data_IF_583226201980
#
_entry.id   IF_583226201980
#
_cell.length_a   1.000
_cell.length_b   1.000
_cell.length_c   1.000
_cell.angle_alpha   90.00
_cell.angle_beta   90.00
_cell.angle_gamma   90.00
#
_symmetry.space_group_name_H-M   'P 1'
#
loop_
_entity.id
_entity.type
_entity.pdbx_description
1 polymer ?
#
# COMPACT_ATOMS: atom_id res chain seq x y z
N UNK A 1 36.85 -53.70 5.23
CA UNK A 1 36.08 -53.12 5.39
C UNK A 1 35.32 -52.15 4.11
N UNK A 2 34.23 -51.69 4.98
CA UNK A 2 33.15 -51.36 3.65
C UNK A 2 33.18 -49.52 4.91
N UNK A 3 33.87 -48.79 3.47
CA UNK A 3 33.67 -47.39 4.05
C UNK A 3 31.89 -46.77 3.43
N UNK A 4 31.33 -46.09 5.02
CA UNK A 4 30.05 -45.80 4.49
C UNK A 4 29.65 -44.40 3.53
N UNK A 5 29.57 -44.48 2.49
CA UNK A 5 28.98 -43.44 1.84
C UNK A 5 27.74 -43.07 2.54
N UNK A 6 27.68 -41.29 2.78
CA UNK A 6 26.99 -40.48 3.28
C UNK A 6 26.49 -39.59 2.50
N UNK A 7 25.54 -40.04 1.87
CA UNK A 7 24.06 -39.03 0.78
C UNK A 7 24.40 -38.25 1.72
N UNK A 8 24.98 -36.71 1.56
CA UNK A 8 23.75 -35.24 2.23
C UNK A 8 22.86 -35.19 1.50
N UNK A 9 21.85 -35.13 1.96
CA UNK A 9 20.19 -34.83 1.10
C UNK A 9 20.12 -33.47 1.34
N UNK A 10 20.27 -32.44 0.64
CA UNK A 10 20.00 -31.21 0.32
C UNK A 10 18.44 -31.16 0.78
N UNK A 11 18.20 -30.68 1.75
CA UNK A 11 16.99 -30.17 2.13
C UNK A 11 16.69 -28.69 1.53
N UNK A 12 15.69 -28.86 0.08
CA UNK A 12 15.30 -28.41 0.08
C UNK A 12 14.02 -27.78 0.30
N UNK A 13 14.08 -26.53 1.23
CA UNK A 13 12.97 -26.12 1.86
C UNK A 13 12.24 -25.05 1.04
N UNK A 14 11.60 -25.57 0.07
CA UNK A 14 10.28 -25.36 -0.76
C UNK A 14 9.39 -24.13 0.31
N UNK A 15 9.92 -22.92 0.76
CA UNK A 15 8.64 -21.93 0.91
C UNK A 15 7.42 -21.75 0.26
N UNK A 16 6.64 -22.61 0.26
CA UNK A 16 5.24 -22.07 -0.01
C UNK A 16 4.84 -21.18 0.06
N UNK A 17 5.28 -20.30 -0.45
CA UNK A 17 4.66 -18.73 -0.09
C UNK A 17 3.07 -18.48 -0.49
N UNK A 18 2.05 -19.21 1.06
CA UNK A 18 0.79 -18.85 0.87
C UNK A 18 0.07 -17.60 0.36
N UNK A 19 0.17 -17.40 -0.91
CA UNK A 19 -0.79 -15.98 -1.30
C UNK A 19 -2.38 -15.99 -0.61
N UNK A 20 -2.40 -15.58 0.29
CA UNK A 20 -3.56 -14.95 0.83
C UNK A 20 -4.02 -13.99 0.32
N UNK A 21 -5.00 -14.68 -1.13
CA UNK A 21 -5.73 -13.63 -1.99
C UNK A 21 -6.82 -13.52 -1.02
N UNK A 22 -6.93 -12.09 -0.61
CA UNK A 22 -7.90 -11.35 0.02
C UNK A 22 -9.19 -11.86 0.24
N UNK A 23 -10.16 -12.14 0.95
CA UNK A 23 -11.29 -13.18 0.95
C UNK A 23 -12.36 -12.61 -0.48
N UNK A 24 -12.55 -13.05 -1.38
CA UNK A 24 -14.55 -12.59 -1.09
C UNK A 24 -14.72 -12.96 -0.17
N UNK A 25 -15.87 -12.35 0.58
CA UNK A 25 -16.26 -12.30 1.20
C UNK A 25 -18.06 -13.14 1.08
N UNK A 26 -17.59 -14.77 0.67
CA UNK A 26 -18.74 -15.84 0.26
C UNK A 26 -19.52 -15.42 1.52
N UNK A 27 -21.21 -15.56 1.31
CA UNK A 27 -21.71 -15.39 2.27
C UNK A 27 -21.58 -16.99 2.46
N UNK A 28 -21.72 -17.20 3.75
CA UNK A 28 -21.58 -18.68 4.39
C UNK A 28 -22.77 -18.79 3.93
N UNK A 29 -22.95 -20.26 2.75
CA UNK A 29 -24.07 -21.10 2.67
C UNK A 29 -24.70 -21.86 4.04
N UNK A 30 -25.27 -21.14 5.02
CA UNK A 30 -24.89 -22.45 6.42
C UNK A 30 -25.84 -23.29 6.03
N UNK A 31 -25.46 -24.42 5.80
CA UNK A 31 -26.22 -25.85 5.91
C UNK A 31 -26.96 -26.07 7.60
N UNK A 32 -28.12 -25.49 7.56
CA UNK A 32 -28.61 -25.66 8.69
C UNK A 32 -28.61 -26.91 9.71
N UNK A 33 -27.90 -27.14 10.62
CA UNK A 33 -28.09 -28.04 11.23
C UNK A 33 -29.13 -27.45 12.77
N UNK A 34 -30.54 -27.98 12.68
CA UNK A 34 -31.80 -27.59 13.47
C UNK A 34 -30.70 -27.34 15.08
N UNK A 35 -31.14 -25.90 15.06
CA UNK A 35 -31.32 -25.70 16.51
C UNK A 35 -32.40 -24.91 16.23
N UNK A 36 -33.46 -24.90 16.91
CA UNK A 36 -34.80 -24.23 17.61
C UNK A 36 -33.76 -23.21 18.84
N UNK A 37 -33.94 -21.60 17.81
CA UNK A 37 -33.80 -20.69 18.81
C UNK A 37 -34.79 -19.27 18.49
N UNK A 38 -35.78 -19.08 19.11
CA UNK A 38 -36.97 -18.86 19.46
C UNK A 38 -35.96 -17.06 19.56
N UNK A 39 -35.04 -16.60 18.31
CA UNK A 39 -34.09 -15.41 18.22
C UNK A 39 -34.80 -14.34 17.80
N UNK A 40 -35.49 -13.38 19.30
CA UNK A 40 -35.72 -11.77 18.70
C UNK A 40 -35.03 -11.60 17.79
N UNK A 41 -35.89 -10.73 16.81
CA UNK A 41 -34.55 -9.85 15.41
C UNK A 41 -33.49 -9.64 15.65
N UNK A 42 -32.02 -9.62 15.98
CA UNK A 42 -31.10 -8.97 16.17
C UNK A 42 -30.31 -8.44 14.83
N UNK A 43 -30.29 -7.20 15.04
CA UNK A 43 -29.93 -6.20 14.15
C UNK A 43 -28.19 -6.78 14.12
N UNK A 44 -27.85 -7.60 13.05
CA UNK A 44 -26.18 -7.75 12.95
C UNK A 44 -25.67 -6.77 12.24
N UNK A 45 -24.48 -5.74 13.10
CA UNK A 45 -23.99 -5.08 12.48
C UNK A 45 -22.65 -5.28 11.99
N UNK A 46 -22.40 -5.31 10.83
CA UNK A 46 -20.78 -6.26 10.25
C UNK A 46 -19.93 -5.17 9.60
N UNK A 47 -18.72 -4.84 9.66
CA UNK A 47 -17.93 -4.16 9.33
C UNK A 47 -16.74 -4.54 8.52
N UNK A 48 -16.66 -4.01 7.25
CA UNK A 48 -16.52 -4.54 6.08
C UNK A 48 -15.63 -3.73 5.02
N UNK A 49 -14.96 -4.35 5.02
CA UNK A 49 -13.09 -3.29 4.21
C UNK A 49 -13.23 -3.79 2.86
N UNK A 50 -13.46 -3.09 1.69
CA UNK A 50 -13.33 -3.30 0.35
C UNK A 50 -11.78 -2.33 -0.15
N UNK A 51 -11.31 -2.85 -1.11
CA UNK A 51 -10.26 -2.25 -2.08
C UNK A 51 -11.06 -1.52 -3.06
N UNK A 52 -10.37 -0.61 -3.63
CA UNK A 52 -10.83 0.25 -4.40
C UNK A 52 -10.77 -0.29 -5.58
N UNK A 53 -11.69 -0.04 -6.76
CA UNK A 53 -11.93 -0.69 -8.02
C UNK A 53 -12.42 -2.09 -7.83
N UNK A 54 -12.23 -2.51 -6.85
CA UNK A 54 -12.48 -3.55 -7.15
C UNK A 54 -14.09 -4.39 -6.99
N UNK A 55 -14.95 -5.97 -7.31
CA UNK A 55 -16.00 -5.66 -6.75
C UNK A 55 -16.35 -5.94 -5.25
N UNK A 56 -17.68 -5.48 -4.59
CA UNK A 56 -18.11 -6.06 -3.39
C UNK A 56 -19.38 -6.88 -3.37
N UNK A 57 -19.61 -7.27 -3.06
CA UNK A 57 -21.33 -8.08 -2.55
C UNK A 57 -21.43 -8.17 -1.29
N UNK A 58 -22.69 -7.50 -0.84
CA UNK A 58 -23.24 -7.36 0.43
C UNK A 58 -24.51 -8.52 0.84
N UNK A 59 -24.86 -9.47 1.35
CA UNK A 59 -25.41 -10.51 2.05
C UNK A 59 -26.29 -9.65 2.66
N UNK A 60 -28.11 -10.22 2.55
CA UNK A 60 -29.16 -10.03 4.18
C UNK A 60 -28.71 -10.80 5.23
N UNK A 61 -29.43 -10.94 5.90
CA UNK A 61 -29.56 -12.48 7.06
C UNK A 61 -29.96 -13.62 6.29
N UNK A 62 -29.23 -14.60 6.59
CA UNK A 62 -29.06 -15.59 6.11
C UNK A 62 -30.40 -16.54 6.19
N UNK A 63 -31.38 -16.25 5.85
CA UNK A 63 -33.14 -16.80 6.24
C UNK A 63 -33.75 -17.07 4.65
N UNK A 64 -34.72 -18.40 4.80
CA UNK A 64 -35.10 -18.52 3.53
C UNK A 64 -35.71 -18.06 2.77
N UNK A 65 -35.48 -17.50 2.04
CA UNK A 65 -36.51 -16.87 0.88
C UNK A 65 -37.72 -16.84 0.30
N UNK A 66 -38.27 -18.09 0.87
CA UNK A 66 -39.74 -18.77 0.54
C UNK A 66 -40.67 -18.04 1.12
N UNK A 67 -40.57 -17.17 2.25
CA UNK A 67 -41.29 -16.61 2.80
C UNK A 67 -41.26 -15.00 2.95
N UNK A 68 -40.68 -14.10 1.79
CA UNK A 68 -40.12 -13.06 2.16
C UNK A 68 -40.86 -12.35 1.01
N UNK A 69 -41.28 -11.45 1.77
CA UNK A 69 -42.71 -10.49 0.30
C UNK A 69 -41.95 -9.16 0.26
N UNK A 70 -40.81 -8.58 0.60
CA UNK A 70 -40.35 -7.17 0.42
C UNK A 70 -38.70 -7.46 1.47
N UNK A 71 -38.14 -6.72 0.30
CA UNK A 71 -36.41 -7.16 0.33
C UNK A 71 -36.24 -5.22 -0.21
N UNK A 72 -35.72 -4.87 0.91
CA UNK A 72 -35.14 -3.51 0.86
C UNK A 72 -33.60 -3.61 1.23
N UNK A 73 -32.93 -2.23 0.34
CA UNK A 73 -31.50 -1.88 0.80
C UNK A 73 -31.54 -0.99 1.14
N UNK A 74 -31.47 -0.03 2.47
CA UNK A 74 -31.30 1.27 2.54
C UNK A 74 -29.84 1.91 2.70
N UNK A 75 -29.63 2.64 2.20
CA UNK A 75 -27.94 3.00 1.59
C UNK A 75 -27.66 4.31 2.06
N UNK A 76 -26.96 4.54 3.09
CA UNK A 76 -26.80 5.74 3.60
C UNK A 76 -25.10 6.04 3.56
N UNK A 77 -25.06 7.07 2.35
CA UNK A 77 -23.63 7.73 1.94
C UNK A 77 -22.82 8.58 3.13
N UNK A 78 -21.98 9.02 3.01
CA UNK A 78 -21.62 10.40 3.48
C UNK A 78 -22.01 11.48 2.76
N UNK A 79 -22.74 12.66 2.82
CA UNK A 79 -22.99 13.82 2.65
C UNK A 79 -23.72 14.09 1.24
N UNK A 80 -24.56 12.45 1.06
CA UNK A 80 -25.65 11.70 0.16
C UNK A 80 -27.26 11.99 0.83
N UNK A 81 -28.31 12.05 0.03
CA UNK A 81 -29.58 11.95 0.42
C UNK A 81 -29.79 10.25 0.67
N UNK A 82 -30.13 9.75 1.39
CA UNK A 82 -30.81 8.29 1.82
C UNK A 82 -31.19 7.13 0.91
N UNK A 83 -30.10 6.66 -0.65
CA UNK A 83 -30.67 6.01 -1.24
C UNK A 83 -31.63 4.64 -0.93
N UNK A 84 -32.75 4.40 -1.40
CA UNK A 84 -33.19 2.68 -1.20
C UNK A 84 -33.65 2.49 -2.70
N UNK A 85 -33.64 1.40 -2.80
CA UNK A 85 -33.37 -0.12 -3.31
C UNK A 85 -34.20 -0.91 -3.10
N UNK A 86 -35.70 -1.52 -3.58
CA UNK A 86 -36.55 -2.50 -2.89
C UNK A 86 -37.60 -3.54 -4.29
N UNK A 87 -37.77 -4.53 -3.54
CA UNK A 87 -37.70 -5.89 -4.27
C UNK A 87 -39.27 -5.48 -3.78
N UNK A 88 -40.11 -6.18 -4.64
CA UNK A 88 -41.66 -6.60 -3.49
C UNK A 88 -41.48 -8.09 -4.37
N UNK A 89 -42.24 -9.24 -4.11
CA UNK A 89 -42.51 -10.91 -4.67
C UNK A 89 -43.52 -10.48 -5.52
N UNK A 90 -44.61 -10.16 -4.60
CA UNK A 90 -46.04 -10.45 -5.00
C UNK A 90 -46.31 -9.74 -6.73
N UNK A 91 -45.57 -8.59 -6.74
CA UNK A 91 -45.74 -7.47 -7.81
C UNK A 91 -44.45 -7.84 -9.09
N UNK A 92 -43.46 -8.77 -8.65
CA UNK A 92 -42.19 -9.13 -9.09
C UNK A 92 -41.87 -8.01 -9.30
N UNK A 93 -42.02 -6.41 -8.63
CA UNK A 93 -41.42 -5.01 -8.98
C UNK A 93 -40.05 -4.49 -8.57
N UNK A 94 -39.29 -4.02 -9.01
CA UNK A 94 -37.80 -3.16 -8.39
C UNK A 94 -38.19 -2.06 -8.21
N UNK A 95 -38.29 -1.04 -7.44
CA UNK A 95 -38.04 0.29 -7.08
C UNK A 95 -36.96 0.85 -6.51
N UNK A 96 -36.46 2.14 -7.32
CA UNK A 96 -35.47 2.45 -6.44
C UNK A 96 -35.90 4.05 -6.41
N UNK A 97 -35.28 4.55 -4.97
CA UNK A 97 -36.00 6.02 -4.40
C UNK A 97 -34.58 6.38 -4.04
N UNK A 98 -34.53 7.73 -5.28
CA UNK A 98 -32.86 8.48 -4.84
C UNK A 98 -31.80 7.89 -4.97
N UNK A 99 -31.62 6.74 -5.57
CA UNK A 99 -30.56 5.97 -6.43
C UNK A 99 -30.13 6.48 -7.47
N UNK A 100 -29.41 7.41 -7.88
CA UNK A 100 -28.32 7.66 -8.78
C UNK A 100 -27.14 7.02 -9.33
N UNK A 101 -26.36 6.31 -8.53
CA UNK A 101 -25.22 5.46 -8.68
C UNK A 101 -25.19 3.95 -9.12
N UNK A 102 -25.19 4.12 -10.58
CA UNK A 102 -25.73 2.84 -11.24
C UNK A 102 -24.73 1.88 -10.93
N UNK A 103 -23.68 1.81 -10.31
CA UNK A 103 -22.45 1.07 -9.93
C UNK A 103 -23.19 0.07 -8.95
N UNK A 104 -24.11 0.55 -7.82
CA UNK A 104 -24.90 -0.22 -6.85
C UNK A 104 -26.18 -0.29 -7.76
N UNK A 105 -26.49 -2.15 -7.77
CA UNK A 105 -27.18 -2.70 -8.26
C UNK A 105 -27.39 -4.25 -7.46
N UNK A 106 -28.53 -5.16 -7.43
CA UNK A 106 -28.47 -6.65 -7.13
C UNK A 106 -27.83 -7.32 -7.65
N UNK A 107 -26.88 -8.05 -7.29
CA UNK A 107 -26.11 -8.87 -7.80
C UNK A 107 -26.71 -9.96 -8.55
N UNK A 108 -27.62 -10.60 -8.31
CA UNK A 108 -28.71 -11.17 -8.86
C UNK A 108 -30.23 -10.88 -9.31
N UNK A 109 -31.10 -11.81 -9.81
CA UNK A 109 -32.31 -11.64 -9.22
C UNK A 109 -32.97 -11.58 -7.99
N UNK A 110 -33.40 -10.89 -6.79
CA UNK A 110 -33.76 -10.72 -5.86
C UNK A 110 -34.47 -11.57 -4.73
N UNK A 111 -35.59 -12.54 -5.90
CA UNK A 111 -36.05 -13.70 -5.10
C UNK A 111 -35.19 -14.61 -5.42
N UNK A 112 -33.88 -15.31 -6.42
CA UNK A 112 -32.92 -16.04 -5.89
C UNK A 112 -32.04 -15.55 -5.10
N UNK A 113 -31.12 -14.41 -4.85
CA UNK A 113 -29.76 -13.99 -4.47
C UNK A 113 -30.45 -12.30 -3.92
N UNK A 114 -30.84 -11.91 -2.86
CA UNK A 114 -30.83 -10.79 -2.67
C UNK A 114 -29.71 -9.85 -2.19
N UNK A 115 -28.51 -10.31 -2.69
CA UNK A 115 -27.32 -9.96 -2.37
C UNK A 115 -27.06 -8.42 -3.33
N UNK A 116 -26.19 -6.98 -2.34
CA UNK A 116 -26.83 -5.88 -3.11
C UNK A 116 -24.79 -6.25 -3.49
N UNK A 117 -24.43 -5.48 -4.87
CA UNK A 117 -23.34 -5.48 -5.63
C UNK A 117 -23.17 -4.13 -5.85
N UNK A 118 -21.72 -3.82 -5.73
CA UNK A 118 -21.14 -2.37 -5.73
C UNK A 118 -19.78 -2.95 -6.99
N UNK A 119 -19.67 -2.42 -8.10
CA UNK A 119 -18.83 -2.23 -9.28
C UNK A 119 -18.66 -1.28 -10.24
N UNK A 120 -17.20 -1.18 -10.14
CA UNK A 120 -16.20 -0.96 -9.27
C UNK A 120 -16.39 -0.11 -8.32
N UNK A 121 -15.88 -0.38 -6.63
CA UNK A 121 -15.83 0.21 -5.91
C UNK A 121 -14.94 1.31 -6.07
N UNK A 122 -15.36 2.50 -5.28
CA UNK A 122 -15.35 3.79 -5.18
C UNK A 122 -14.92 4.65 -3.52
N UNK A 123 -14.28 5.23 -3.43
CA UNK A 123 -14.54 6.42 -2.47
C UNK A 123 -15.79 6.82 -1.56
N UNK A 124 -16.42 7.20 -2.74
CA UNK A 124 -17.90 7.83 -2.35
C UNK A 124 -18.68 6.31 -1.66
N UNK A 125 -18.78 5.07 -2.12
CA UNK A 125 -19.35 4.03 -1.61
C UNK A 125 -18.83 4.00 0.17
N UNK A 126 -18.16 4.80 0.73
CA UNK A 126 -18.08 4.84 2.24
C UNK A 126 -19.07 4.96 2.90
N UNK A 127 -20.08 4.28 3.77
CA UNK A 127 -20.58 4.67 4.67
C UNK A 127 -21.38 2.93 4.93
N UNK A 128 -22.91 3.31 5.19
CA UNK A 128 -23.87 1.90 5.96
C UNK A 128 -24.54 1.54 5.02
N UNK A 129 -24.58 0.41 5.06
CA UNK A 129 -25.75 -0.45 4.03
C UNK A 129 -26.49 -1.09 5.21
N UNK A 130 -27.86 -1.33 4.85
CA UNK A 130 -28.63 -2.23 5.45
C UNK A 130 -29.63 -2.85 4.56
N UNK A 131 -29.71 -3.85 4.31
CA UNK A 131 -30.70 -5.24 4.23
C UNK A 131 -31.62 -5.50 5.15
N UNK A 132 -33.16 -4.98 5.06
CA UNK A 132 -34.18 -5.38 5.33
C UNK A 132 -35.07 -6.31 4.75
N UNK A 133 -35.71 -7.23 5.14
CA UNK A 133 -36.31 -8.19 4.81
C UNK A 133 -37.45 -8.65 5.54
N UNK A 134 -38.66 -8.21 4.89
CA UNK A 134 -40.03 -8.48 5.46
C UNK A 134 -40.66 -10.32 5.19
N UNK A 135 -40.80 -10.70 6.52
CA UNK A 135 -41.73 -11.85 6.09
C UNK A 135 -43.05 -11.72 6.62
N UNK A 136 -43.85 -12.62 6.94
CA UNK A 136 -45.41 -13.07 7.38
C UNK A 136 -45.37 -12.63 8.98
N UNK A 137 -44.24 -13.16 9.26
CA UNK A 137 -43.65 -13.97 11.13
C UNK A 137 -42.83 -12.76 11.58
N UNK A 138 -42.21 -11.78 10.63
CA UNK A 138 -41.37 -11.27 11.07
C UNK A 138 -40.41 -10.55 10.67
N UNK A 139 -39.65 -8.92 10.74
CA UNK A 139 -38.83 -8.71 9.54
C UNK A 139 -37.29 -8.95 10.25
N UNK A 140 -36.34 -8.89 9.13
CA UNK A 140 -35.04 -9.34 9.46
C UNK A 140 -34.22 -8.01 8.90
N UNK A 141 -33.46 -7.47 9.62
CA UNK A 141 -32.29 -6.90 9.44
C UNK A 141 -30.79 -7.22 9.40
N UNK A 142 -29.94 -6.47 8.33
CA UNK A 142 -28.51 -6.85 8.55
C UNK A 142 -28.18 -5.23 7.82
N UNK A 143 -26.88 -4.97 8.58
CA UNK A 143 -26.36 -4.09 8.75
C UNK A 143 -24.98 -3.90 8.37
N UNK A 144 -24.29 -3.27 7.41
CA UNK A 144 -22.87 -3.33 6.82
C UNK A 144 -22.35 -1.73 6.78
N UNK A 145 -21.12 -1.57 7.69
CA UNK A 145 -20.21 -0.40 8.27
C UNK A 145 -19.10 -0.26 6.64
N UNK A 146 -19.40 -0.13 5.34
CA UNK A 146 -18.40 -0.61 4.59
C UNK A 146 -17.25 0.61 4.68
N UNK A 147 -16.03 0.01 4.51
CA UNK A 147 -15.17 1.12 4.48
C UNK A 147 -14.46 0.81 3.10
N UNK A 148 -14.20 1.90 2.25
CA UNK A 148 -13.68 1.63 0.93
C UNK A 148 -12.09 2.04 1.45
N UNK A 149 -11.03 0.72 1.05
CA UNK A 149 -9.58 0.64 1.69
C UNK A 149 -8.89 1.41 -0.28
N UNK A 150 -7.78 2.12 -0.02
CA UNK A 150 -6.71 2.44 -1.26
C UNK A 150 -5.46 2.47 -1.04
N UNK A 151 -5.01 1.22 -1.91
CA UNK A 151 -3.48 1.31 -1.84
C UNK A 151 -2.72 2.47 -1.88
N UNK A 152 -1.75 2.37 -1.43
CA UNK A 152 -0.69 3.52 -1.43
C UNK A 152 0.71 3.36 -2.50
N UNK A 153 0.72 4.44 -3.66
CA UNK A 153 2.04 4.20 -4.21
C UNK A 153 3.27 4.79 -3.37
N UNK A 154 4.01 3.35 -3.81
CA UNK A 154 5.39 3.39 -3.21
C UNK A 154 6.74 4.26 -4.14
N UNK A 155 7.17 5.25 -3.50
CA UNK A 155 8.31 5.60 -4.06
C UNK A 155 9.38 5.92 -2.85
N UNK A 156 10.45 5.59 -3.53
CA UNK A 156 11.81 5.71 -2.98
C UNK A 156 13.08 6.48 -3.77
N UNK A 157 13.20 7.59 -3.35
CA UNK A 157 14.38 8.85 -3.94
C UNK A 157 15.65 9.29 -3.23
N UNK A 158 16.99 9.09 -3.45
CA UNK A 158 17.67 9.42 -2.96
C UNK A 158 17.93 10.86 -2.88
N UNK A 159 18.43 11.40 -1.75
CA UNK A 159 18.56 12.65 -1.97
C UNK A 159 20.05 13.10 -1.79
N UNK A 160 20.15 14.52 -1.24
CA UNK A 160 21.41 14.94 -0.86
C UNK A 160 22.24 14.36 0.22
N UNK A 161 23.77 14.20 0.70
CA UNK A 161 23.85 13.67 2.08
C UNK A 161 23.63 12.10 2.50
N UNK A 162 23.66 11.46 2.23
CA UNK A 162 23.41 10.27 2.20
C UNK A 162 22.21 10.13 2.93
N UNK A 163 21.07 10.84 2.35
CA UNK A 163 19.75 10.81 2.95
C UNK A 163 18.15 10.32 1.86
N UNK A 164 17.77 9.81 2.25
CA UNK A 164 16.51 9.49 1.39
C UNK A 164 15.05 9.43 1.55
N UNK A 165 14.39 9.72 1.17
CA UNK A 165 12.87 10.21 0.98
C UNK A 165 11.68 9.17 0.77
N UNK A 166 11.42 7.76 1.52
CA UNK A 166 10.41 7.12 1.19
C UNK A 166 8.92 7.83 1.37
N UNK A 167 8.22 7.91 0.26
CA UNK A 167 7.08 7.53 0.01
C UNK A 167 5.49 7.21 -0.01
N UNK A 168 4.54 6.92 0.62
CA UNK A 168 3.45 6.52 0.76
C UNK A 168 2.53 7.08 0.26
N UNK A 169 1.66 7.75 -0.92
CA UNK A 169 0.94 8.48 -1.63
C UNK A 169 -0.40 7.75 -1.35
N UNK A 170 -1.46 8.53 -1.00
CA UNK A 170 -2.77 8.72 -1.03
C UNK A 170 -3.32 6.77 -0.37
N UNK A 171 -2.87 6.51 0.26
CA UNK A 171 -3.27 5.51 1.22
C UNK A 171 -4.53 5.48 1.89
N UNK A 172 -5.60 4.93 2.03
CA UNK A 172 -6.50 4.24 2.98
C UNK A 172 -6.46 2.96 4.02
N UNK A 173 -6.55 3.14 5.06
CA UNK A 173 -5.74 3.85 5.76
C UNK A 173 -4.59 4.33 5.32
N UNK A 174 -3.61 5.27 6.57
CA UNK A 174 -2.61 5.56 6.00
C UNK A 174 -1.44 4.10 6.54
N UNK A 175 -0.66 4.38 5.80
CA UNK A 175 0.53 3.55 5.69
C UNK A 175 1.49 3.49 6.97
N UNK A 176 2.16 2.28 7.13
CA UNK A 176 3.31 2.80 7.77
C UNK A 176 4.65 2.66 7.09
N UNK A 177 5.64 3.24 7.28
CA UNK A 177 6.75 3.70 7.33
C UNK A 177 8.22 2.84 8.05
N UNK A 178 8.80 1.60 7.51
CA UNK A 178 10.00 1.80 7.80
C UNK A 178 10.86 1.47 7.30
N UNK A 179 12.46 1.12 7.76
CA UNK A 179 13.37 1.16 7.06
C UNK A 179 14.54 0.26 7.24
N UNK A 180 15.47 -0.29 6.62
CA UNK A 180 16.58 -1.08 7.01
C UNK A 180 17.72 -0.82 5.79
N UNK A 181 19.32 -0.56 6.54
CA UNK A 181 19.13 -0.43 8.26
C UNK A 181 18.82 0.70 8.80
N UNK A 182 18.39 0.96 9.82
CA UNK A 182 17.84 2.06 10.63
C UNK A 182 19.05 3.16 10.95
N UNK A 183 18.22 4.17 10.66
CA UNK A 183 18.88 5.66 10.48
C UNK A 183 17.92 6.54 10.98
N UNK A 184 18.38 7.97 11.18
CA UNK A 184 17.95 9.33 11.58
C UNK A 184 16.76 9.51 10.48
N UNK A 185 15.50 9.28 11.51
CA UNK A 185 14.08 9.36 10.34
C UNK A 185 13.46 10.28 11.08
N UNK A 186 12.54 10.65 10.25
CA UNK A 186 11.68 11.58 10.48
C UNK A 186 10.54 11.39 9.48
N UNK A 187 9.31 11.08 10.13
CA UNK A 187 7.82 10.58 9.38
C UNK A 187 7.27 11.76 9.91
N UNK A 188 6.35 12.12 8.47
CA UNK A 188 5.50 13.09 8.19
C UNK A 188 4.00 12.82 7.65
N UNK A 189 2.85 13.38 7.82
CA UNK A 189 2.04 12.74 7.22
C UNK A 189 0.70 14.25 6.44
N UNK A 190 0.29 13.73 5.43
CA UNK A 190 -0.52 14.39 5.09
C UNK A 190 -2.09 13.92 4.76
N UNK A 191 -3.42 14.74 5.21
CA UNK A 191 -4.38 13.97 4.94
C UNK A 191 -4.90 15.11 4.44
N UNK A 192 -5.74 14.35 2.84
CA UNK A 192 -6.13 14.56 1.76
C UNK A 192 -7.87 14.63 2.08
N UNK A 193 -8.62 15.89 1.76
CA UNK A 193 -10.44 15.96 1.71
C UNK A 193 -11.07 14.54 1.18
N UNK A 194 -10.15 13.43 0.28
CA UNK A 194 -10.90 12.52 -0.21
C UNK A 194 -10.60 11.52 0.62
N UNK A 195 -10.14 11.88 2.47
CA UNK A 195 -10.11 10.77 3.12
C UNK A 195 -8.67 9.66 3.05
N UNK A 196 -7.76 10.29 2.13
CA UNK A 196 -6.77 9.03 1.37
C UNK A 196 -5.27 10.21 2.60
N UNK A 197 -4.40 9.52 3.25
CA UNK A 197 -3.36 10.01 3.50
C UNK A 197 -2.33 9.48 3.24
N UNK A 198 -1.48 10.49 2.76
CA UNK A 198 0.00 10.34 1.94
C UNK A 198 1.26 10.32 3.57
N UNK A 199 1.92 9.71 3.23
CA UNK A 199 2.54 9.28 4.40
C UNK A 199 4.31 9.34 4.02
N UNK A 200 5.01 9.89 4.06
CA UNK A 200 6.80 10.06 4.04
C UNK A 200 7.49 10.04 4.85
N UNK A 201 8.61 9.00 4.97
CA UNK A 201 9.94 9.16 5.71
C UNK A 201 10.93 9.57 5.24
N UNK A 202 11.69 10.85 6.16
CA UNK A 202 13.05 11.47 5.60
C UNK A 202 14.18 10.51 6.28
N UNK A 203 14.92 9.78 5.96
CA UNK A 203 16.51 9.47 6.94
C UNK A 203 17.46 9.95 6.20
N UNK A 204 18.28 9.98 7.35
CA UNK A 204 19.81 10.12 7.23
C UNK A 204 20.36 9.14 7.56
N UNK A 205 21.63 9.07 7.08
CA UNK A 205 22.60 7.70 7.53
C UNK A 205 23.69 8.17 7.69
N UNK A 206 24.58 8.57 8.70
CA UNK A 206 25.69 9.42 8.90
C UNK A 206 26.85 8.30 8.46
N UNK A 207 26.80 7.45 9.02
CA UNK A 207 27.65 6.23 9.00
C UNK A 207 28.13 6.43 7.94
N UNK A 208 29.51 5.95 7.27
CA UNK A 208 29.65 5.61 5.61
C UNK A 208 29.55 4.31 5.09
N UNK A 209 29.49 3.53 5.95
CA UNK A 209 29.46 1.92 5.68
C UNK A 209 27.93 1.67 5.04
N UNK A 210 27.06 2.04 5.30
CA UNK A 210 26.13 2.21 4.48
C UNK A 210 25.99 2.28 2.79
N UNK A 211 26.20 1.60 2.00
CA UNK A 211 25.79 1.80 0.74
C UNK A 211 24.32 1.88 -0.16
N UNK A 212 23.51 0.97 0.66
CA UNK A 212 22.02 0.91 0.62
C UNK A 212 20.82 1.08 1.31
N UNK A 213 20.21 1.43 1.20
CA UNK A 213 18.66 1.44 2.03
C UNK A 213 16.99 0.67 1.51
N UNK A 214 16.93 0.12 2.52
CA UNK A 214 15.32 -0.14 2.09
C UNK A 214 14.33 0.40 2.76
N UNK A 215 13.27 0.93 1.80
CA UNK A 215 11.95 1.28 2.90
C UNK A 215 10.93 0.09 2.13
N UNK A 216 10.65 -0.33 3.93
CA UNK A 216 9.09 -1.08 3.61
C UNK A 216 8.31 -0.27 4.42
N UNK A 217 6.77 -0.72 3.14
CA UNK A 217 5.23 -0.13 3.73
C UNK A 217 4.33 -1.22 4.01
N UNK A 218 3.80 -0.61 4.61
CA UNK A 218 3.00 -1.94 5.23
C UNK A 218 1.23 -1.43 4.77
N UNK A 219 0.67 -1.61 4.58
CA UNK A 219 0.04 -1.18 4.09
C UNK A 219 -1.81 -2.97 4.22
N UNK A 220 -3.24 -2.97 4.40
CA UNK A 220 -3.75 -3.20 4.15
C UNK A 220 -3.47 -4.13 2.58
N UNK A 221 -3.12 -3.78 1.99
CA UNK A 221 -3.62 -4.27 0.48
C UNK A 221 -1.96 -4.89 0.75
N UNK A 222 -1.37 -4.78 1.21
CA UNK A 222 -0.16 -5.81 0.97
C UNK A 222 1.36 -4.59 1.74
N UNK A 223 2.32 -5.68 1.56
CA UNK A 223 3.43 -4.69 2.17
C UNK A 223 4.16 -4.50 1.02
N UNK A 224 4.79 -3.46 0.73
CA UNK A 224 6.09 -3.52 -0.49
C UNK A 224 7.35 -2.79 0.25
N UNK A 225 8.31 -3.39 -0.16
CA UNK A 225 9.43 -2.85 -0.38
C UNK A 225 10.53 -2.62 -1.27
N UNK A 226 10.66 -1.38 -1.41
CA UNK A 226 11.58 -1.07 -2.48
C UNK A 226 13.28 -0.69 -1.48
N UNK A 227 14.49 -1.17 -2.50
CA UNK A 227 15.63 -0.62 -2.27
C UNK A 227 16.57 0.13 -2.82
N UNK A 228 17.23 1.20 -2.52
CA UNK A 228 18.12 2.06 -3.39
C UNK A 228 19.24 2.14 -3.00
N UNK A 229 20.06 2.41 -3.68
CA UNK A 229 21.59 3.33 -3.45
C UNK A 229 22.00 4.39 -2.57
N UNK A 230 22.62 4.91 -1.67
CA UNK A 230 22.65 5.95 -1.08
C UNK A 230 23.45 7.12 -2.38
N UNK A 231 23.23 8.06 -2.55
CA UNK A 231 24.19 9.01 -2.90
C UNK A 231 25.38 8.88 -2.26
N UNK A 232 27.12 9.42 -2.46
CA UNK A 232 28.10 9.71 -1.90
C UNK A 232 28.24 11.32 -1.30
N UNK A 233 28.79 11.45 -0.61
CA UNK A 233 28.62 12.68 0.03
C UNK A 233 29.83 13.74 -1.00
N UNK A 234 29.34 14.60 -1.83
CA UNK A 234 30.16 15.19 -2.72
C UNK A 234 31.38 16.11 -2.08
N UNK A 235 30.72 15.92 -0.68
CA UNK A 235 32.31 16.54 0.00
C UNK A 235 33.59 16.12 -0.23
N UNK A 236 33.79 14.58 -0.60
CA UNK A 236 35.13 14.16 -0.80
C UNK A 236 35.76 14.00 -2.00
N UNK A 237 34.99 14.20 -2.80
CA UNK A 237 35.87 14.19 -4.18
C UNK A 237 36.16 15.70 -4.46
N UNK A 238 36.02 16.54 -3.74
CA UNK A 238 36.28 18.08 -4.15
C UNK A 238 37.63 18.59 -3.57
N UNK A 239 37.65 18.11 -2.10
CA UNK A 239 38.97 18.37 -1.57
C UNK A 239 40.04 17.26 -2.12
N UNK A 240 39.90 16.10 -2.52
CA UNK A 240 40.60 15.61 -3.24
C UNK A 240 41.29 15.92 -4.83
N UNK A 241 40.93 15.87 -5.46
CA UNK A 241 41.11 16.57 -6.81
C UNK A 241 41.77 17.95 -6.54
N UNK A 242 41.39 18.93 -5.70
CA UNK A 242 41.83 20.40 -5.53
C UNK A 242 43.20 20.33 -5.12
N UNK A 243 43.31 19.45 -4.30
CA UNK A 243 44.46 19.12 -3.38
C UNK A 243 45.38 18.18 -4.38
N UNK A 244 45.10 17.72 -4.84
CA UNK A 244 46.12 16.92 -6.00
C UNK A 244 47.36 17.72 -7.09
N UNK A 245 45.95 18.93 -7.44
CA UNK A 245 46.05 20.12 -8.80
C UNK A 245 46.73 20.69 -8.13
N UNK A 246 46.65 21.36 -7.11
CA UNK A 246 47.64 22.14 -5.97
C UNK A 246 49.10 21.80 -6.25
N UNK A 247 49.19 20.20 -5.27
CA UNK A 247 50.19 19.39 -5.61
C UNK A 247 50.89 19.42 -6.38
N UNK A 248 50.51 19.23 -7.92
CA UNK A 248 51.08 18.68 -9.11
C UNK A 248 51.24 20.25 -9.77
N UNK A 249 51.13 21.00 -9.19
CA UNK A 249 51.15 22.66 -10.31
C UNK A 249 52.62 23.28 -9.40
N UNK A 250 52.36 23.23 -7.84
CA UNK A 250 53.83 23.47 -6.74
C UNK A 250 54.74 22.42 -7.55
N UNK A 251 54.96 21.54 -7.57
CA UNK A 251 56.16 20.57 -7.88
C UNK A 251 56.42 20.87 -9.61
N UNK A 252 55.47 21.22 -10.24
CA UNK A 252 56.06 22.07 -11.68
C UNK A 252 56.60 23.03 -11.54
N UNK A 253 55.89 23.81 -10.71
CA UNK A 253 56.74 25.48 -10.91
C UNK A 253 57.90 25.03 -10.22
N UNK A 254 58.04 24.14 -8.89
CA UNK A 254 59.86 23.52 -8.61
C UNK A 254 60.72 23.54 -9.55
N UNK A 255 60.20 22.10 -10.56
CA UNK A 255 60.94 21.52 -11.38
C UNK A 255 61.19 22.85 -12.38
N UNK A 256 60.40 24.21 -13.44
CA UNK A 256 60.67 25.13 -13.90
C UNK A 256 61.91 25.84 -13.41
N UNK A 257 61.85 26.25 -12.13
CA UNK A 257 62.61 27.05 -11.48
C UNK A 257 63.86 26.09 -11.65
N UNK A 258 64.37 25.00 -11.25
CA UNK A 258 65.44 23.90 -11.10
C UNK A 258 66.29 23.91 -12.32
N UNK A 259 65.57 24.28 -13.68
CA UNK A 259 65.53 23.72 -14.84
C UNK A 259 66.47 25.54 -15.67
N UNK A 260 65.82 26.68 -14.48
CA UNK A 260 66.33 28.17 -15.23
C UNK A 260 67.70 27.89 -14.45
N UNK A 261 67.92 27.16 -13.35
CA UNK A 261 68.74 27.44 -12.54
C UNK A 261 70.15 26.80 -13.34
N UNK A 262 69.47 25.35 -13.92
CA UNK A 262 70.91 24.50 -14.14
C UNK A 262 70.98 25.43 -15.66
N UNK A 263 70.13 25.71 -16.42
CA UNK A 263 70.19 26.19 -17.49
C UNK A 263 70.93 27.93 -17.10
N UNK A 264 71.06 28.73 -16.42
CA UNK A 264 71.96 29.66 -15.62
C UNK A 264 73.36 28.94 -15.38
N UNK A 265 73.44 28.04 -14.61
CA UNK A 265 74.73 27.05 -14.52
C UNK A 265 75.50 26.99 -15.74
N UNK A 266 74.88 26.47 -16.44
CA UNK A 266 75.16 26.08 -17.83
C UNK A 266 75.85 27.21 -18.81
N UNK A 267 74.88 28.19 -19.08
CA UNK A 267 75.14 29.43 -20.07
C UNK A 267 76.53 29.67 -19.15
N UNK A 268 76.79 30.17 -17.80
CA UNK A 268 78.01 30.97 -17.10
C UNK A 268 79.19 30.17 -17.12
N UNK A 269 79.04 28.42 -17.60
CA UNK A 269 80.18 27.79 -17.89
C UNK A 269 80.74 28.00 -19.70
N UNK A 270 79.79 28.72 -20.24
CA UNK A 270 80.23 28.67 -21.74
C UNK A 270 80.88 29.94 -22.32
N UNK A 271 80.20 31.33 -21.15
CA UNK A 271 80.98 32.05 -21.26
C UNK A 271 82.56 32.42 -20.58
N UNK A 272 82.67 31.65 -19.83
CA UNK A 272 83.92 31.83 -19.09
C UNK A 272 84.97 30.79 -19.92
N UNK A 273 84.90 29.92 -20.64
CA UNK A 273 85.56 29.41 -22.08
C UNK A 273 85.67 30.21 -23.49
N UNK A 274 85.50 31.44 -23.45
CA UNK A 274 85.54 32.30 -24.55
C UNK A 274 86.97 33.16 -24.32
#
# INVERSE_FOLDING_TARGET
MHTSQKTSALRVLTFIIIIVLASSTSCMHGKQTTQNISALPQEVNTSLTVLMGTKAELCCSPIPLTNVVLITWEIILRDRPTCKISYKEDTNEITKNNCTDERITWASRPDVNPELQIHPVALSHDGYYRCQMATPYGNFDHGYRLQVSVCPEVTLSPVKNRTAVCKAVAGKPAAQVSWAPVGDCVTEQEHWDNGTVTVWSTCHWPDSNVSAVTCSVSHLCGNKSISQRLLPDFRDLGYSVSSLLIICYVKLCLFMVILVIVGCIFFKNIDDCR
#
